data_IF_529117746533
#
_entry.id   IF_529117746533
#
_cell.length_a   1.000
_cell.length_b   1.000
_cell.length_c   1.000
_cell.angle_alpha   90.00
_cell.angle_beta   90.00
_cell.angle_gamma   90.00
#
_symmetry.space_group_name_H-M   'P 1'
#
loop_
_entity.id
_entity.type
_entity.pdbx_description
1 polymer ?
#
# COMPACT_ATOMS: atom_id res chain seq x y z
N UNK A 1 25.22 -41.41 18.09
CA UNK A 1 26.15 -40.75 18.93
C UNK A 1 25.11 -39.58 19.64
N UNK A 2 24.28 -38.65 19.04
CA UNK A 2 23.39 -37.75 19.77
C UNK A 2 23.03 -38.50 21.25
N UNK A 3 22.58 -39.82 21.17
CA UNK A 3 22.12 -40.21 22.31
C UNK A 3 22.99 -40.18 23.32
N UNK A 4 24.19 -40.69 23.22
CA UNK A 4 24.95 -40.82 23.66
C UNK A 4 25.55 -39.95 24.84
N UNK A 5 25.59 -38.73 23.67
CA UNK A 5 26.22 -37.63 24.57
C UNK A 5 25.00 -36.96 25.25
N UNK A 6 23.56 -36.58 25.11
CA UNK A 6 22.12 -36.46 25.70
C UNK A 6 22.34 -36.90 27.08
N UNK A 7 22.39 -38.48 27.10
CA UNK A 7 22.46 -39.62 28.19
C UNK A 7 23.40 -39.08 29.22
N UNK A 8 25.10 -39.01 28.53
CA UNK A 8 26.01 -38.60 29.27
C UNK A 8 25.84 -37.08 30.27
N UNK A 9 25.20 -36.09 29.33
CA UNK A 9 24.93 -34.97 29.35
C UNK A 9 24.04 -34.47 31.12
N UNK A 10 22.67 -35.49 30.96
CA UNK A 10 21.98 -35.60 32.47
C UNK A 10 23.00 -36.80 33.23
N UNK A 11 23.38 -37.74 33.22
CA UNK A 11 24.27 -38.28 33.68
C UNK A 11 25.11 -37.87 34.87
N UNK A 12 26.28 -37.09 33.75
CA UNK A 12 27.57 -36.67 34.40
C UNK A 12 28.31 -35.84 33.25
N UNK A 13 27.50 -34.86 33.54
CA UNK A 13 27.74 -33.50 32.56
C UNK A 13 29.37 -33.05 32.51
N UNK A 14 30.30 -32.64 33.71
CA UNK A 14 31.14 -32.64 34.26
C UNK A 14 32.27 -33.71 33.86
N UNK A 15 32.03 -35.07 33.57
CA UNK A 15 32.61 -35.90 33.41
C UNK A 15 34.06 -36.28 32.17
N UNK A 16 34.95 -36.10 32.50
CA UNK A 16 36.29 -36.37 31.75
C UNK A 16 36.01 -36.76 30.04
N UNK A 17 35.28 -38.47 30.29
CA UNK A 17 34.64 -39.15 29.60
C UNK A 17 33.76 -38.39 28.64
N UNK A 18 32.72 -37.83 28.63
CA UNK A 18 32.05 -36.95 27.53
C UNK A 18 32.84 -36.16 26.83
N UNK A 19 33.18 -35.07 27.58
CA UNK A 19 34.42 -33.93 27.01
C UNK A 19 35.62 -34.87 25.93
N UNK A 20 36.16 -35.60 26.02
CA UNK A 20 37.24 -36.31 25.62
C UNK A 20 36.27 -37.26 24.13
N UNK A 21 35.49 -37.96 24.59
CA UNK A 21 34.57 -38.10 23.50
C UNK A 21 33.81 -37.32 22.31
N UNK A 22 33.58 -36.20 23.14
CA UNK A 22 33.16 -35.41 21.92
C UNK A 22 34.31 -34.73 20.73
N UNK A 23 35.07 -34.31 21.49
CA UNK A 23 36.62 -33.38 21.08
C UNK A 23 37.01 -34.98 19.93
N UNK A 24 37.14 -35.85 19.98
CA UNK A 24 37.58 -37.09 19.35
C UNK A 24 36.39 -37.53 17.93
N UNK A 25 35.09 -37.21 18.56
CA UNK A 25 34.43 -37.33 17.71
C UNK A 25 34.46 -36.10 16.18
N UNK A 26 34.64 -34.65 17.49
CA UNK A 26 34.82 -33.59 16.52
C UNK A 26 35.59 -33.68 15.15
N UNK A 27 36.75 -33.83 15.84
CA UNK A 27 37.74 -34.49 15.00
C UNK A 27 38.01 -35.51 13.67
N UNK A 28 37.00 -36.33 13.78
CA UNK A 28 37.03 -37.16 13.04
C UNK A 28 35.29 -36.80 12.21
N UNK A 29 34.40 -36.48 12.67
CA UNK A 29 33.69 -35.39 11.97
C UNK A 29 34.06 -34.40 10.82
N UNK A 30 35.44 -33.87 11.29
CA UNK A 30 35.05 -32.53 10.16
C UNK A 30 35.72 -32.47 9.32
N UNK A 31 36.62 -33.47 8.36
CA UNK A 31 36.23 -33.81 7.13
C UNK A 31 34.97 -33.69 6.71
N UNK A 32 33.97 -34.55 6.87
CA UNK A 32 32.63 -34.39 6.18
C UNK A 32 31.39 -33.35 6.51
N UNK A 33 32.01 -32.34 7.35
CA UNK A 33 31.22 -31.34 7.53
C UNK A 33 32.30 -30.32 6.18
N UNK A 34 33.23 -30.00 6.20
CA UNK A 34 34.15 -29.43 5.24
C UNK A 34 33.70 -29.91 4.21
N UNK A 35 33.41 -31.23 3.54
CA UNK A 35 32.88 -31.30 2.22
C UNK A 35 31.30 -30.96 2.31
N UNK A 36 30.37 -30.87 3.01
CA UNK A 36 29.00 -30.51 3.42
C UNK A 36 29.32 -28.57 2.99
N UNK A 37 30.19 -27.78 3.82
CA UNK A 37 30.47 -26.54 3.94
C UNK A 37 30.93 -26.19 2.44
N UNK A 38 31.62 -26.82 2.09
CA UNK A 38 32.22 -26.69 -0.09
C UNK A 38 30.59 -26.45 -0.53
N UNK A 39 29.98 -27.56 -0.33
CA UNK A 39 28.64 -28.27 -1.23
C UNK A 39 28.09 -26.52 -0.83
N UNK A 40 27.70 -26.28 0.27
CA UNK A 40 26.45 -25.02 0.30
C UNK A 40 27.06 -23.92 -0.38
N UNK A 41 28.63 -23.62 -0.04
CA UNK A 41 29.05 -22.44 -0.96
C UNK A 41 29.19 -22.29 -2.16
N UNK A 42 29.11 -23.69 -2.68
CA UNK A 42 29.04 -23.74 -3.75
C UNK A 42 27.09 -23.68 -5.02
N UNK A 43 26.45 -24.06 -3.82
CA UNK A 43 24.55 -23.86 -4.17
C UNK A 43 24.61 -22.66 -3.97
N UNK A 44 24.70 -22.09 -2.30
CA UNK A 44 24.55 -20.72 -2.76
C UNK A 44 25.16 -19.63 -3.56
N UNK A 45 26.20 -19.69 -3.92
CA UNK A 45 26.75 -18.65 -5.10
C UNK A 45 26.12 -19.17 -6.70
N UNK A 46 25.54 -20.09 -6.56
CA UNK A 46 24.21 -20.63 -7.75
C UNK A 46 23.25 -20.14 -7.89
N UNK A 47 22.59 -20.12 -6.44
CA UNK A 47 21.22 -19.68 -6.09
C UNK A 47 21.66 -17.63 -6.28
N UNK A 48 22.97 -17.11 -5.72
CA UNK A 48 22.81 -15.71 -5.85
C UNK A 48 22.19 -15.44 -7.46
N UNK A 49 22.51 -16.13 -8.19
CA UNK A 49 21.98 -15.63 -9.74
C UNK A 49 21.09 -15.50 -10.32
N UNK A 50 19.60 -16.22 -9.49
CA UNK A 50 18.07 -16.22 -9.29
C UNK A 50 17.80 -16.75 -10.56
N UNK A 51 18.60 -17.63 -10.96
CA UNK A 51 17.88 -18.40 -12.30
C UNK A 51 16.66 -18.85 -12.46
N UNK A 52 15.84 -20.09 -13.04
CA UNK A 52 15.07 -20.20 -13.18
C UNK A 52 15.19 -21.76 -11.91
N UNK A 53 16.90 -22.15 -12.03
CA UNK A 53 16.76 -23.21 -11.12
C UNK A 53 17.27 -23.27 -9.77
N UNK A 54 16.73 -22.18 -9.02
CA UNK A 54 16.27 -21.01 -8.15
C UNK A 54 15.98 -22.19 -6.95
N UNK A 55 14.58 -22.90 -7.04
CA UNK A 55 14.01 -23.43 -6.01
C UNK A 55 14.56 -25.04 -5.78
N UNK A 56 15.45 -25.49 -6.97
CA UNK A 56 16.40 -26.75 -6.69
C UNK A 56 17.51 -26.01 -5.67
N UNK A 57 17.71 -25.13 -6.07
CA UNK A 57 19.29 -25.07 -5.28
C UNK A 57 18.92 -24.11 -4.30
N UNK A 58 17.13 -23.85 -3.49
CA UNK A 58 16.91 -23.56 -2.46
C UNK A 58 16.72 -25.27 -1.14
N UNK A 59 16.28 -26.03 -2.53
CA UNK A 59 16.04 -27.59 -2.09
C UNK A 59 17.36 -28.39 -1.53
N UNK A 60 18.09 -28.49 -2.26
CA UNK A 60 19.77 -28.59 -1.92
C UNK A 60 20.19 -28.02 -0.87
N UNK A 61 20.38 -27.03 -0.44
CA UNK A 61 21.01 -26.00 0.95
C UNK A 61 19.84 -26.87 1.97
N UNK A 62 18.68 -26.71 1.80
CA UNK A 62 17.70 -27.62 3.15
C UNK A 62 18.60 -28.77 3.29
N UNK A 63 18.94 -29.67 1.74
CA UNK A 63 19.56 -31.26 2.31
C UNK A 63 20.49 -31.16 3.23
N UNK A 64 21.77 -30.18 2.88
CA UNK A 64 22.51 -29.58 2.75
C UNK A 64 22.62 -29.45 4.25
N UNK A 65 21.98 -28.80 4.94
CA UNK A 65 22.01 -27.98 5.90
C UNK A 65 21.24 -29.91 7.03
N UNK A 66 20.35 -30.22 6.41
CA UNK A 66 20.11 -31.14 7.32
C UNK A 66 21.24 -32.59 7.72
N UNK A 67 21.93 -32.91 6.13
CA UNK A 67 23.01 -33.31 6.43
C UNK A 67 24.06 -33.44 7.31
N UNK A 68 24.33 -31.40 7.57
CA UNK A 68 25.33 -30.79 8.53
C UNK A 68 25.15 -31.36 9.74
N UNK A 69 23.54 -31.07 10.55
CA UNK A 69 22.92 -31.42 11.44
C UNK A 69 23.24 -32.65 11.99
N UNK A 70 22.61 -33.78 11.28
CA UNK A 70 22.82 -35.17 11.37
C UNK A 70 24.12 -35.62 11.96
N UNK A 71 25.48 -34.98 11.20
CA UNK A 71 26.85 -34.95 11.84
C UNK A 71 26.98 -34.15 13.08
N UNK A 72 26.75 -33.25 13.27
CA UNK A 72 27.31 -31.79 14.07
C UNK A 72 26.76 -32.01 15.14
N UNK A 73 25.05 -32.58 14.94
CA UNK A 73 24.39 -32.18 16.21
C UNK A 73 25.06 -32.89 18.31
N UNK A 74 25.98 -33.53 17.97
CA UNK A 74 26.52 -33.99 19.53
C UNK A 74 27.36 -32.92 19.68
N UNK A 75 28.04 -32.28 18.50
CA UNK A 75 29.13 -31.61 19.03
C UNK A 75 28.59 -30.10 19.53
N UNK A 76 27.34 -29.60 18.55
CA UNK A 76 26.48 -28.28 19.14
C UNK A 76 25.81 -28.31 20.42
N UNK A 77 25.21 -30.21 20.87
CA UNK A 77 24.44 -29.73 22.12
C UNK A 77 25.73 -29.66 23.20
N UNK A 78 26.62 -30.27 22.81
CA UNK A 78 27.56 -30.40 23.69
C UNK A 78 28.46 -28.91 24.49
N UNK A 79 28.26 -28.27 22.95
CA UNK A 79 28.93 -26.45 22.77
C UNK A 79 27.49 -25.76 23.86
N UNK A 80 26.51 -26.10 22.82
CA UNK A 80 25.83 -25.74 23.93
C UNK A 80 25.17 -25.57 25.34
N UNK A 81 25.14 -26.66 26.08
CA UNK A 81 25.18 -26.63 27.57
C UNK A 81 27.00 -26.26 27.94
N UNK A 82 27.29 -25.76 27.76
CA UNK A 82 28.69 -25.17 28.28
C UNK A 82 28.70 -23.73 27.79
N UNK A 83 27.69 -23.47 27.44
CA UNK A 83 27.27 -21.81 26.95
C UNK A 83 27.92 -21.45 26.17
N UNK A 84 28.59 -22.28 24.97
CA UNK A 84 29.29 -21.98 23.92
C UNK A 84 28.20 -22.05 22.56
N UNK A 85 28.51 -21.31 21.67
CA UNK A 85 27.89 -21.91 20.06
C UNK A 85 29.42 -21.92 19.58
N UNK A 86 28.95 -23.40 18.86
CA UNK A 86 29.31 -24.16 17.76
C UNK A 86 29.88 -23.15 16.58
N UNK A 87 31.72 -22.46 16.49
CA UNK A 87 31.65 -21.85 15.83
C UNK A 87 31.69 -22.14 14.05
N UNK A 88 31.47 -23.11 13.68
CA UNK A 88 31.24 -24.00 11.99
C UNK A 88 29.78 -24.17 11.61
N UNK A 89 29.23 -24.27 12.78
CA UNK A 89 27.72 -23.75 12.71
C UNK A 89 27.04 -22.11 12.61
N UNK A 90 27.93 -21.49 13.09
CA UNK A 90 27.89 -20.32 13.22
C UNK A 90 28.14 -19.70 11.64
N UNK A 91 29.39 -19.94 11.17
CA UNK A 91 29.54 -19.58 10.34
C UNK A 91 28.71 -19.79 9.03
N UNK A 92 28.62 -21.32 9.08
CA UNK A 92 27.13 -21.76 7.80
C UNK A 92 25.82 -20.63 7.80
N UNK A 93 25.61 -21.08 9.29
CA UNK A 93 24.47 -20.10 9.51
C UNK A 93 24.49 -18.52 8.81
N UNK A 94 25.55 -17.99 9.20
CA UNK A 94 26.41 -16.56 8.43
C UNK A 94 26.01 -16.41 6.80
N UNK A 95 26.92 -17.59 6.49
CA UNK A 95 26.39 -17.78 4.83
C UNK A 95 25.52 -17.99 4.23
N UNK A 96 24.08 -19.04 5.00
CA UNK A 96 22.94 -18.60 4.19
C UNK A 96 22.13 -17.43 4.83
N UNK A 97 22.16 -16.71 5.64
CA UNK A 97 21.61 -15.49 6.48
C UNK A 97 21.98 -15.14 5.26
N UNK A 98 22.96 -14.44 4.80
CA UNK A 98 23.45 -13.52 4.06
C UNK A 98 22.55 -14.09 2.41
N UNK A 99 23.06 -15.06 2.11
CA UNK A 99 22.07 -15.45 0.88
C UNK A 99 19.86 -15.08 1.24
N UNK A 100 19.52 -15.25 1.96
CA UNK A 100 18.09 -14.83 2.76
C UNK A 100 18.27 -13.33 2.43
N UNK A 101 19.04 -12.73 2.48
CA UNK A 101 19.11 -11.35 2.80
C UNK A 101 18.99 -10.56 1.18
N UNK A 102 20.21 -11.23 0.73
CA UNK A 102 20.47 -10.90 -0.48
C UNK A 102 18.93 -11.29 -1.57
N UNK A 103 18.45 -12.37 -1.51
CA UNK A 103 17.08 -13.05 -1.99
C UNK A 103 15.80 -12.02 -1.52
N UNK A 104 15.81 -11.45 -0.40
CA UNK A 104 14.99 -10.68 -0.52
C UNK A 104 14.76 -9.31 -0.50
N UNK A 105 16.21 -8.53 0.04
CA UNK A 105 15.82 -7.27 -0.04
C UNK A 105 16.66 -6.94 -2.15
N UNK A 106 17.38 -7.58 -2.49
CA UNK A 106 17.74 -7.14 -3.90
C UNK A 106 16.84 -7.64 -5.12
N UNK A 107 16.32 -8.73 -4.77
CA UNK A 107 15.66 -9.72 -5.77
C UNK A 107 14.42 -10.14 -4.91
N UNK A 108 13.54 -9.28 -4.24
CA UNK A 108 12.12 -9.84 -4.18
C UNK A 108 11.89 -11.36 -3.67
N UNK A 109 12.40 -11.67 -3.47
CA UNK A 109 12.59 -13.39 -3.52
C UNK A 109 12.17 -13.99 -2.19
N UNK A 110 11.20 -13.40 -1.28
CA UNK A 110 10.91 -13.62 -0.50
C UNK A 110 10.29 -15.12 0.00
N UNK A 111 9.66 -15.66 -0.68
CA UNK A 111 9.45 -17.13 -0.68
C UNK A 111 10.54 -18.12 -0.33
N UNK A 112 11.42 -17.74 -1.01
CA UNK A 112 12.76 -18.47 -1.26
C UNK A 112 13.71 -18.35 0.27
N UNK A 113 13.19 -16.79 -0.04
CA UNK A 113 14.39 -16.52 1.59
C UNK A 113 13.44 -17.26 2.92
N UNK A 114 12.35 -16.95 3.18
CA UNK A 114 11.74 -17.66 3.81
C UNK A 114 12.08 -18.90 3.94
N UNK A 115 11.85 -19.89 3.20
CA UNK A 115 12.46 -21.05 2.97
C UNK A 115 13.80 -21.76 3.98
N UNK A 116 14.25 -20.60 3.63
CA UNK A 116 16.26 -21.12 4.08
C UNK A 116 16.03 -20.48 5.67
N UNK A 117 15.40 -19.21 6.12
CA UNK A 117 15.46 -18.91 6.98
C UNK A 117 14.58 -19.55 8.21
N UNK A 118 13.40 -20.59 7.52
CA UNK A 118 13.20 -21.79 8.48
C UNK A 118 14.09 -22.96 8.51
N UNK A 119 14.28 -23.57 7.66
CA UNK A 119 15.53 -24.19 7.48
C UNK A 119 16.40 -24.25 8.38
N UNK A 120 17.34 -22.90 8.41
CA UNK A 120 18.58 -22.52 9.93
C UNK A 120 18.01 -22.18 11.11
N UNK A 121 16.65 -22.24 11.04
CA UNK A 121 15.86 -22.29 12.56
C UNK A 121 15.45 -23.39 13.42
N UNK A 122 15.50 -24.01 12.03
CA UNK A 122 15.13 -25.91 12.07
C UNK A 122 16.64 -26.61 12.68
N UNK A 123 17.49 -26.55 12.03
CA UNK A 123 18.74 -26.87 12.18
C UNK A 123 19.92 -26.15 13.11
N UNK A 124 19.50 -25.13 13.50
CA UNK A 124 20.69 -24.31 14.52
C UNK A 124 19.98 -23.82 15.85
N UNK A 125 18.69 -24.26 16.35
CA UNK A 125 18.28 -24.36 17.31
C UNK A 125 19.20 -23.56 18.78
N UNK A 126 20.35 -24.59 18.64
CA UNK A 126 21.29 -24.43 19.96
C UNK A 126 22.38 -22.61 19.65
N UNK A 127 21.98 -22.01 18.32
CA UNK A 127 22.71 -20.83 18.22
C UNK A 127 21.69 -19.67 18.72
N UNK A 128 22.00 -19.32 20.46
CA UNK A 128 20.98 -18.69 20.76
C UNK A 128 20.92 -16.84 20.79
N UNK A 129 22.77 -16.52 20.49
CA UNK A 129 22.98 -15.36 19.90
C UNK A 129 22.24 -14.89 18.99
N UNK A 130 21.57 -15.58 17.57
CA UNK A 130 20.81 -15.22 16.24
C UNK A 130 19.61 -16.12 16.40
N UNK A 131 19.27 -16.64 17.39
CA UNK A 131 17.55 -17.43 17.38
C UNK A 131 16.86 -16.24 17.37
N UNK A 132 16.55 -15.22 18.02
CA UNK A 132 15.84 -14.16 18.03
C UNK A 132 15.83 -13.16 16.75
N UNK A 133 16.85 -13.18 15.90
CA UNK A 133 17.11 -12.33 15.08
C UNK A 133 16.62 -12.98 13.57
N UNK A 134 16.73 -14.53 13.76
CA UNK A 134 16.13 -15.02 12.67
C UNK A 134 14.71 -15.28 12.51
N UNK A 135 14.04 -15.17 14.08
CA UNK A 135 12.07 -15.48 14.41
C UNK A 135 12.10 -14.08 13.96
N UNK A 136 12.43 -12.99 14.20
CA UNK A 136 12.35 -11.62 13.40
C UNK A 136 12.01 -11.60 11.94
N UNK A 137 12.98 -12.16 11.32
CA UNK A 137 13.51 -12.17 9.83
C UNK A 137 12.41 -12.76 9.00
N UNK A 138 11.96 -14.18 9.78
CA UNK A 138 10.76 -15.37 9.38
C UNK A 138 9.42 -14.42 9.30
N UNK A 139 9.28 -13.65 10.69
CA UNK A 139 7.90 -12.86 10.70
C UNK A 139 7.94 -11.99 9.55
N UNK A 140 9.11 -11.05 9.29
CA UNK A 140 9.31 -9.95 8.32
C UNK A 140 8.95 -10.62 7.04
N UNK A 141 9.65 -11.72 6.50
CA UNK A 141 9.34 -12.85 5.34
C UNK A 141 8.03 -12.79 5.06
N UNK A 142 7.21 -13.54 6.19
CA UNK A 142 5.81 -13.69 5.72
C UNK A 142 5.12 -12.79 5.54
N UNK A 143 5.29 -11.77 6.07
CA UNK A 143 4.36 -10.38 5.81
C UNK A 143 4.70 -9.72 4.37
N UNK A 144 6.25 -9.43 4.41
CA UNK A 144 6.73 -9.37 2.91
C UNK A 144 5.95 -10.70 1.51
N UNK A 145 6.11 -11.91 1.97
CA UNK A 145 5.64 -12.83 1.24
C UNK A 145 4.08 -12.79 0.77
N UNK A 146 3.58 -12.30 2.02
CA UNK A 146 1.56 -12.30 1.69
C UNK A 146 1.21 -11.21 0.96
N UNK A 147 2.22 -9.90 0.94
CA UNK A 147 1.91 -8.14 0.65
C UNK A 147 2.31 -8.60 -1.02
N UNK A 148 3.43 -9.24 -1.20
CA UNK A 148 4.26 -9.42 -2.32
C UNK A 148 3.27 -9.95 -3.38
N UNK A 149 2.21 -11.03 -2.76
CA UNK A 149 1.12 -11.94 -3.57
C UNK A 149 -0.13 -11.54 -3.79
N UNK A 150 -0.38 -10.46 -2.85
CA UNK A 150 -1.31 -9.44 -3.28
C UNK A 150 -0.51 -8.70 -4.00
N UNK A 151 0.03 -8.00 -4.14
CA UNK A 151 0.44 -6.97 -5.21
C UNK A 151 0.95 -7.60 -6.60
N UNK A 152 1.10 -8.99 -6.89
CA UNK A 152 1.22 -9.45 -7.89
C UNK A 152 0.04 -9.76 -8.52
N UNK A 153 -1.24 -9.82 -7.83
CA UNK A 153 -2.47 -9.67 -7.93
C UNK A 153 -3.61 -8.42 -8.76
N UNK A 154 -3.05 -7.54 -7.74
CA UNK A 154 -3.33 -6.27 -7.99
C UNK A 154 -2.63 -5.63 -9.55
N UNK A 155 -1.04 -5.74 -9.70
CA UNK A 155 -0.60 -5.25 -10.76
C UNK A 155 -1.29 -5.09 -11.88
N UNK A 156 -1.58 -5.88 -12.47
CA UNK A 156 -2.59 -6.26 -13.88
C UNK A 156 -3.26 -4.83 -14.04
N UNK A 157 -4.55 -4.63 -12.73
CA UNK A 157 -5.51 -3.56 -12.69
C UNK A 157 -4.96 -2.36 -12.47
N UNK A 158 -3.72 -2.42 -11.78
CA UNK A 158 -3.03 -0.97 -11.45
C UNK A 158 -2.13 -0.15 -12.72
N UNK A 159 -2.03 -1.38 -13.60
CA UNK A 159 -1.42 -0.54 -14.65
C UNK A 159 -2.49 -0.53 -15.91
N UNK A 160 -3.74 -0.91 -16.08
CA UNK A 160 -4.91 -0.89 -16.82
C UNK A 160 -5.22 0.24 -16.26
N UNK A 161 -5.35 0.82 -14.72
CA UNK A 161 -5.80 2.15 -14.64
C UNK A 161 -4.81 3.48 -14.79
N UNK A 162 -3.29 3.15 -14.78
CA UNK A 162 -2.51 3.80 -14.79
C UNK A 162 -2.63 4.26 -16.79
N UNK A 163 -2.78 3.06 -17.84
CA UNK A 163 -3.31 3.32 -18.95
C UNK A 163 -4.16 4.26 -19.23
N UNK A 164 -5.33 3.87 -18.63
CA UNK A 164 -6.63 4.92 -18.95
C UNK A 164 -6.50 5.79 -18.41
N UNK A 165 -5.72 6.60 -17.24
CA UNK A 165 -5.56 8.05 -16.27
C UNK A 165 -4.70 8.56 -17.63
N UNK A 166 -3.88 7.85 -18.07
CA UNK A 166 -2.55 8.28 -18.89
C UNK A 166 -3.47 8.62 -20.88
N UNK A 167 -5.09 8.25 -20.26
CA UNK A 167 -5.33 8.38 -22.02
C UNK A 167 -6.57 8.94 -21.54
N UNK A 168 -7.09 9.52 -20.66
CA UNK A 168 -8.15 10.25 -19.84
C UNK A 168 -9.35 10.33 -20.72
N UNK A 169 -9.37 11.25 -21.77
CA UNK A 169 -10.09 11.58 -23.32
C UNK A 169 -10.59 10.43 -23.62
N UNK A 170 -9.93 9.36 -24.13
CA UNK A 170 -10.17 8.11 -24.47
C UNK A 170 -10.84 7.22 -23.97
N UNK A 171 -10.24 6.98 -23.09
CA UNK A 171 -11.23 6.05 -21.74
C UNK A 171 -12.38 6.21 -21.44
N UNK A 172 -12.56 8.07 -21.19
CA UNK A 172 -14.40 8.81 -21.02
C UNK A 172 -14.91 8.50 -21.77
N UNK A 173 -14.57 8.55 -23.66
CA UNK A 173 -15.46 8.42 -24.38
C UNK A 173 -15.73 7.18 -24.71
N UNK A 174 -14.96 5.91 -24.50
CA UNK A 174 -15.25 4.34 -24.07
C UNK A 174 -16.82 4.02 -23.00
N UNK A 175 -16.27 5.15 -21.73
CA UNK A 175 -17.07 4.56 -20.91
C UNK A 175 -18.52 5.70 -21.13
N UNK A 176 -18.66 6.40 -21.82
CA UNK A 176 -19.52 7.23 -22.74
C UNK A 176 -20.51 6.32 -23.77
N UNK A 177 -20.20 5.77 -24.62
CA UNK A 177 -20.43 4.69 -25.40
C UNK A 177 -21.49 3.33 -24.90
N UNK A 178 -19.94 2.76 -24.17
CA UNK A 178 -20.12 1.79 -23.89
C UNK A 178 -20.66 1.20 -22.22
N UNK A 179 -20.11 1.88 -21.34
CA UNK A 179 -20.80 1.82 -19.88
C UNK A 179 -19.56 1.30 -19.41
N UNK A 180 -19.12 1.02 -18.31
CA UNK A 180 -18.40 0.07 -17.79
C UNK A 180 -18.50 -1.62 -18.21
N UNK A 181 -18.19 -1.64 -19.06
CA UNK A 181 -18.14 -3.14 -19.38
C UNK A 181 -17.08 -3.54 -20.60
N UNK A 182 -16.65 -4.92 -20.86
CA UNK A 182 -15.33 -5.47 -21.46
C UNK A 182 -15.68 -5.26 -23.00
N UNK A 183 -16.97 -4.84 -23.45
CA UNK A 183 -17.64 -4.51 -25.22
C UNK A 183 -16.75 -3.56 -25.47
N UNK A 184 -16.36 -2.84 -24.28
CA UNK A 184 -15.53 -1.18 -24.47
C UNK A 184 -14.31 -1.05 -25.49
N UNK A 185 -14.10 -0.50 -26.12
CA UNK A 185 -12.25 -0.51 -26.49
C UNK A 185 -11.62 -0.77 -25.46
N UNK A 186 -10.35 -0.85 -26.20
CA UNK A 186 -9.50 -1.85 -25.74
C UNK A 186 -9.12 -1.21 -24.02
N UNK A 187 -8.28 -0.03 -24.06
CA UNK A 187 -8.18 0.81 -22.42
C UNK A 187 -9.43 0.64 -20.99
N UNK A 188 -11.17 -0.03 -21.98
CA UNK A 188 -11.82 -0.01 -20.99
C UNK A 188 -12.23 -1.43 -20.73
N UNK A 189 -11.66 -2.28 -21.54
CA UNK A 189 -11.73 -3.90 -21.77
C UNK A 189 -10.67 -4.09 -20.49
N UNK A 190 -10.16 -3.70 -20.73
CA UNK A 190 -8.76 -4.05 -19.85
C UNK A 190 -8.96 -3.80 -18.49
N UNK A 191 -9.04 -2.52 -18.00
CA UNK A 191 -10.06 -2.23 -16.53
C UNK A 191 -10.66 -2.74 -16.11
N UNK A 192 -11.84 -3.52 -17.27
CA UNK A 192 -12.60 -4.49 -16.50
C UNK A 192 -12.45 -5.88 -16.30
N UNK A 193 -11.60 -6.03 -17.63
CA UNK A 193 -10.75 -7.50 -17.08
C UNK A 193 -10.30 -7.72 -15.98
N UNK A 194 -9.25 -6.65 -16.09
CA UNK A 194 -8.32 -6.79 -14.78
C UNK A 194 -9.19 -6.99 -13.48
N UNK A 195 -9.98 -5.82 -13.51
CA UNK A 195 -10.79 -5.60 -12.19
C UNK A 195 -11.81 -7.10 -11.51
N UNK A 196 -12.39 -7.73 -12.51
CA UNK A 196 -12.76 -9.13 -12.57
C UNK A 196 -11.95 -9.67 -12.19
N UNK A 197 -10.61 -10.07 -13.00
CA UNK A 197 -9.83 -10.80 -12.05
C UNK A 197 -8.97 -10.88 -10.66
N UNK A 198 -8.76 -9.82 -10.48
CA UNK A 198 -8.10 -9.17 -9.13
C UNK A 198 -9.33 -9.49 -7.94
N UNK A 199 -10.57 -8.92 -8.21
CA UNK A 199 -11.67 -8.95 -7.41
C UNK A 199 -11.83 -10.68 -6.80
N UNK A 200 -11.73 -11.45 -8.08
CA UNK A 200 -11.88 -13.09 -8.28
C UNK A 200 -10.91 -13.80 -6.82
N UNK A 201 -9.77 -12.81 -7.37
CA UNK A 201 -8.38 -13.99 -6.87
C UNK A 201 -7.88 -13.47 -5.74
N UNK A 202 -8.25 -11.85 -4.97
CA UNK A 202 -7.58 -11.62 -3.70
C UNK A 202 -8.82 -11.87 -2.93
N UNK A 203 -8.64 -12.43 -1.34
CA UNK A 203 -9.05 -12.68 -0.55
C UNK A 203 -9.70 -11.39 -0.06
N UNK A 204 -9.14 -10.35 -0.17
CA UNK A 204 -9.46 -9.40 -0.15
C UNK A 204 -10.10 -8.32 -1.01
N UNK A 205 -11.52 -8.52 -1.41
CA UNK A 205 -11.46 -7.90 -2.94
C UNK A 205 -11.88 -6.25 -2.67
N UNK A 206 -11.58 -5.78 -1.63
CA UNK A 206 -11.84 -4.55 -1.33
C UNK A 206 -11.05 -3.62 -2.19
N UNK A 207 -9.68 -3.61 -2.12
CA UNK A 207 -8.34 -3.66 -2.51
C UNK A 207 -8.71 -3.35 -3.75
N UNK A 208 -9.23 -4.21 -4.97
CA UNK A 208 -9.75 -3.99 -6.03
C UNK A 208 -10.64 -2.91 -6.55
N UNK A 209 -11.53 -2.49 -5.95
CA UNK A 209 -12.36 -1.75 -5.91
C UNK A 209 -11.90 -0.41 -5.45
N UNK A 210 -11.13 0.01 -4.75
CA UNK A 210 -10.00 0.76 -4.03
C UNK A 210 -9.04 1.75 -4.96
N UNK A 211 -8.07 0.59 -6.14
CA UNK A 211 -7.50 1.33 -7.39
C UNK A 211 -8.92 1.37 -8.26
N UNK A 212 -9.81 1.25 -8.89
CA UNK A 212 -10.65 1.78 -9.93
C UNK A 212 -11.18 2.92 -9.38
N UNK A 213 -11.52 3.37 -7.73
CA UNK A 213 -12.19 4.54 -7.22
C UNK A 213 -11.02 5.24 -7.47
N UNK A 214 -9.99 5.20 -7.43
CA UNK A 214 -8.25 5.88 -7.60
C UNK A 214 -8.80 6.32 -8.95
N UNK A 215 -8.74 5.94 -10.14
CA UNK A 215 -8.96 6.17 -11.47
C UNK A 215 -10.46 7.05 -11.47
N UNK A 216 -11.35 7.00 -10.87
CA UNK A 216 -12.57 7.86 -10.80
C UNK A 216 -12.28 9.08 -10.09
N UNK A 217 -11.45 9.08 -9.54
CA UNK A 217 -10.79 10.57 -8.64
C UNK A 217 -9.84 11.22 -9.53
N UNK A 218 -9.11 10.09 -10.24
CA UNK A 218 -8.23 11.28 -11.32
C UNK A 218 -9.22 11.60 -12.64
N UNK A 219 -10.16 10.93 -12.57
CA UNK A 219 -11.30 11.21 -13.99
C UNK A 219 -12.01 12.75 -13.48
N UNK A 220 -12.34 12.29 -12.37
CA UNK A 220 -13.17 13.77 -11.71
C UNK A 220 -12.29 14.81 -11.30
N UNK A 221 -10.81 14.86 -10.68
CA UNK A 221 -10.21 15.77 -10.21
C UNK A 221 -8.73 16.48 -11.36
N UNK A 222 -8.26 15.40 -12.03
CA UNK A 222 -7.37 15.68 -12.80
C UNK A 222 -7.51 15.89 -14.36
N UNK A 223 -8.69 15.14 -14.92
CA UNK A 223 -9.22 15.40 -16.12
C UNK A 223 -10.50 16.39 -16.17
N UNK A 224 -10.98 16.58 -14.73
CA UNK A 224 -12.43 17.77 -14.70
C UNK A 224 -13.54 16.96 -15.68
N UNK A 225 -13.65 15.40 -15.62
CA UNK A 225 -14.77 14.70 -16.23
C UNK A 225 -15.49 14.12 -15.04
N UNK A 226 -16.70 14.72 -14.68
CA UNK A 226 -17.19 14.01 -13.09
C UNK A 226 -18.50 13.31 -14.08
N UNK A 227 -18.58 13.17 -15.29
CA UNK A 227 -19.55 12.33 -16.27
C UNK A 227 -18.42 10.78 -16.48
N UNK A 228 -17.47 11.10 -16.63
CA UNK A 228 -17.02 9.65 -16.84
C UNK A 228 -16.75 9.29 -15.53
N UNK A 229 -16.23 10.07 -14.47
CA UNK A 229 -16.53 9.55 -13.24
C UNK A 229 -17.22 8.80 -12.27
N UNK A 230 -18.67 9.67 -12.99
CA UNK A 230 -20.20 8.88 -12.55
C UNK A 230 -20.12 7.71 -12.81
N UNK A 231 -20.10 7.54 -14.63
CA UNK A 231 -20.43 6.48 -15.43
C UNK A 231 -19.58 5.13 -14.63
N UNK A 232 -18.07 5.40 -14.58
CA UNK A 232 -17.26 4.44 -13.15
C UNK A 232 -17.72 3.74 -12.39
N UNK A 233 -17.94 4.46 -11.32
CA UNK A 233 -18.35 4.01 -10.13
C UNK A 233 -19.65 3.98 -9.98
N UNK A 234 -20.60 4.37 -11.17
CA UNK A 234 -21.80 3.47 -10.87
C UNK A 234 -22.04 2.22 -11.80
N UNK A 235 -20.83 2.17 -12.49
CA UNK A 235 -20.73 0.62 -13.26
C UNK A 235 -20.32 -0.07 -11.91
N UNK A 236 -19.24 0.77 -11.14
CA UNK A 236 -18.37 -0.40 -10.56
C UNK A 236 -19.08 -1.12 -9.20
N UNK A 237 -20.31 -0.32 -8.55
CA UNK A 237 -21.59 -0.27 -7.93
C UNK A 237 -22.26 -1.66 -8.18
N UNK A 238 -22.87 -1.45 -10.25
CA UNK A 238 -23.86 -2.80 -10.29
C UNK A 238 -22.54 -4.42 -10.37
N UNK A 239 -21.73 -4.09 -11.03
CA UNK A 239 -20.82 -5.46 -11.13
C UNK A 239 -20.26 -6.03 -8.99
N UNK A 240 -20.46 -4.95 -8.36
CA UNK A 240 -20.89 -5.33 -6.61
C UNK A 240 -21.77 -5.55 -6.05
N UNK A 241 -22.83 -5.75 -7.17
CA UNK A 241 -24.41 -5.47 -6.37
C UNK A 241 -24.42 -7.21 -6.03
N UNK A 242 -24.85 -7.12 -4.64
CA UNK A 242 -24.92 -8.50 -4.00
C UNK A 242 -23.32 -9.34 -3.63
N UNK A 243 -22.75 -9.29 -4.27
CA UNK A 243 -21.26 -9.27 -4.15
C UNK A 243 -20.50 -8.98 -3.77
N UNK A 244 -20.15 -7.94 -3.77
CA UNK A 244 -18.88 -6.94 -3.05
C UNK A 244 -18.87 -6.62 -1.78
N UNK A 245 -17.82 -5.95 -1.22
CA UNK A 245 -17.67 -5.45 -0.34
C UNK A 245 -18.48 -4.24 0.07
N UNK A 246 -19.42 -4.33 1.26
CA UNK A 246 -20.58 -3.66 1.75
C UNK A 246 -20.29 -2.35 2.37
N UNK A 247 -19.33 -1.88 2.77
CA UNK A 247 -18.80 -0.67 3.49
C UNK A 247 -18.20 -0.06 2.01
N UNK A 248 -17.05 -0.58 1.39
CA UNK A 248 -16.98 -0.15 0.04
C UNK A 248 -17.79 0.63 -0.84
N UNK A 249 -18.79 -0.20 -1.27
CA UNK A 249 -19.90 -0.03 -2.48
C UNK A 249 -21.07 0.91 -1.38
N UNK A 250 -21.17 0.95 0.11
CA UNK A 250 -21.82 2.41 0.53
C UNK A 250 -21.25 3.41 0.11
N UNK A 251 -19.84 3.84 0.06
CA UNK A 251 -19.25 4.52 0.15
C UNK A 251 -19.44 5.30 -1.30
N UNK A 252 -19.19 4.23 -2.49
CA UNK A 252 -19.17 4.59 -3.71
C UNK A 252 -20.47 4.87 -3.75
N UNK A 253 -21.72 4.52 -3.14
CA UNK A 253 -22.96 5.22 -3.34
C UNK A 253 -22.91 6.33 -2.95
N UNK A 254 -22.43 7.15 -1.81
CA UNK A 254 -22.65 8.51 -2.10
C UNK A 254 -21.70 9.40 -2.25
N UNK A 255 -20.20 8.87 -3.38
CA UNK A 255 -19.49 9.70 -4.08
C UNK A 255 -19.78 9.76 -5.74
N UNK A 256 -21.09 8.48 -6.03
CA UNK A 256 -21.83 8.13 -6.96
C UNK A 256 -22.56 9.84 -6.96
N UNK A 257 -23.52 9.91 -5.74
CA UNK A 257 -24.13 10.97 -5.38
C UNK A 257 -23.90 12.25 -5.53
N UNK A 258 -22.63 12.48 -5.40
CA UNK A 258 -21.84 13.41 -5.64
C UNK A 258 -21.27 13.89 -7.11
N UNK A 259 -20.75 13.20 -7.62
CA UNK A 259 -20.53 13.18 -9.04
C UNK A 259 -21.69 13.17 -9.62
N UNK A 260 -22.87 12.32 -9.63
CA UNK A 260 -24.05 12.60 -10.49
C UNK A 260 -24.51 14.51 -10.28
N UNK A 261 -24.35 14.73 -8.93
CA UNK A 261 -25.26 16.00 -8.75
C UNK A 261 -24.23 16.77 -9.82
N UNK A 262 -22.38 17.10 -9.16
CA UNK A 262 -21.58 17.89 -10.02
C UNK A 262 -21.82 17.79 -11.39
N UNK A 263 -21.81 16.84 -12.32
CA UNK A 263 -21.95 16.53 -13.85
C UNK A 263 -23.50 16.91 -14.33
N UNK A 264 -24.50 16.73 -13.21
CA UNK A 264 -26.10 17.46 -13.73
C UNK A 264 -26.24 19.19 -13.52
N UNK A 265 -25.47 19.26 -12.64
CA UNK A 265 -25.66 20.78 -12.40
C UNK A 265 -25.24 21.31 -13.45
N UNK A 266 -23.82 21.49 -14.07
CA UNK A 266 -23.68 22.25 -15.90
C UNK A 266 -24.72 22.13 -16.47
N UNK A 267 -25.24 20.92 -16.65
CA UNK A 267 -26.23 20.70 -17.63
C UNK A 267 -27.99 21.49 -17.40
N UNK A 268 -27.83 21.31 -15.91
CA UNK A 268 -29.19 22.17 -15.33
C UNK A 268 -29.27 24.06 -16.13
N UNK A 269 -27.91 24.15 -15.38
CA UNK A 269 -27.90 25.99 -16.13
C UNK A 269 -27.69 25.86 -17.27
N UNK A 270 -27.12 25.01 -18.80
CA UNK A 270 -27.26 25.02 -19.50
C UNK A 270 -28.84 24.69 -19.89
N UNK A 271 -29.52 24.30 -19.62
CA UNK A 271 -31.22 24.55 -19.15
C UNK A 271 -31.76 25.10 -19.32
N UNK A 272 -31.19 26.42 -18.44
CA UNK A 272 -31.85 27.84 -17.70
C UNK A 272 -32.80 28.39 -18.96
N UNK A 273 -33.84 28.56 -18.25
CA UNK A 273 -34.95 29.08 -19.48
C UNK A 273 -35.56 28.04 -20.37
N UNK A 274 -35.41 26.51 -20.09
CA UNK A 274 -36.04 25.68 -21.19
C UNK A 274 -36.81 25.00 -19.76
N UNK A 275 -37.92 25.42 -19.55
CA UNK A 275 -38.34 24.52 -18.54
C UNK A 275 -39.04 23.06 -18.38
N UNK A 276 -39.18 22.67 -19.62
CA UNK A 276 -39.22 21.34 -19.86
C UNK A 276 -37.43 20.42 -19.94
N UNK A 277 -36.61 21.36 -20.38
CA UNK A 277 -35.20 20.46 -20.24
C UNK A 277 -34.70 20.82 -19.12
N UNK A 278 -35.10 21.90 -17.99
CA UNK A 278 -34.53 21.47 -16.28
C UNK A 278 -35.52 20.61 -15.19
N UNK A 279 -37.17 20.31 -15.73
CA UNK A 279 -37.80 19.42 -15.53
C UNK A 279 -36.93 18.26 -15.64
N UNK A 280 -36.67 17.82 -16.78
CA UNK A 280 -36.36 16.63 -17.21
C UNK A 280 -34.51 16.32 -16.34
N UNK A 281 -33.90 17.60 -16.18
CA UNK A 281 -32.47 16.74 -15.99
C UNK A 281 -32.81 17.23 -14.09
N UNK A 282 -33.73 18.34 -13.32
CA UNK A 282 -33.99 17.56 -12.09
C UNK A 282 -34.66 16.30 -12.00
N UNK A 283 -35.44 15.82 -12.53
CA UNK A 283 -36.22 14.48 -12.25
C UNK A 283 -34.77 13.45 -12.48
N UNK A 284 -33.85 14.03 -13.59
CA UNK A 284 -32.73 12.74 -13.57
C UNK A 284 -31.68 12.51 -12.00
N UNK A 285 -31.41 14.25 -11.83
CA UNK A 285 -30.64 14.21 -10.61
C UNK A 285 -31.13 13.28 -9.11
N UNK A 286 -32.70 13.78 -9.25
CA UNK A 286 -33.62 13.27 -8.20
C UNK A 286 -32.86 11.39 -8.17
N UNK A 287 -32.97 10.71 -8.61
CA UNK A 287 -32.29 9.59 -9.34
C UNK A 287 -31.51 8.75 -8.48
N UNK A 288 -30.52 9.58 -8.41
CA UNK A 288 -29.04 9.54 -7.36
C UNK A 288 -29.01 10.15 -6.03
N UNK A 289 -29.59 10.93 -6.12
CA UNK A 289 -29.50 11.84 -5.00
C UNK A 289 -29.53 11.83 -4.00
N UNK A 290 -28.25 12.14 -2.78
CA UNK A 290 -28.54 11.85 -1.19
C UNK A 290 -30.20 12.53 -0.70
N UNK A 291 -30.83 11.90 0.70
CA UNK A 291 -32.13 12.34 1.58
C UNK A 291 -32.01 13.33 1.46
N UNK A 292 -30.88 14.56 1.58
CA UNK A 292 -31.07 15.86 1.60
C UNK A 292 -31.15 16.91 0.40
N UNK A 293 -30.41 15.87 -0.89
CA UNK A 293 -30.39 17.21 -2.08
C UNK A 293 -31.68 16.31 -2.69
N UNK A 294 -32.22 15.11 -2.41
CA UNK A 294 -33.43 14.90 -3.24
C UNK A 294 -34.95 15.81 -2.47
N UNK A 295 -35.21 16.17 -1.29
CA UNK A 295 -35.97 17.04 -0.49
C UNK A 295 -35.52 18.64 -1.01
N UNK A 296 -34.41 18.85 -1.65
CA UNK A 296 -34.04 20.28 -1.93
C UNK A 296 -34.64 20.14 -3.40
N UNK A 297 -33.90 18.71 -4.39
CA UNK A 297 -34.58 18.76 -5.91
C UNK A 297 -36.18 18.59 -6.09
N UNK A 298 -36.30 18.15 -5.32
CA UNK A 298 -38.28 17.81 -5.12
C UNK A 298 -39.32 19.20 -4.80
N UNK A 299 -38.41 20.14 -4.43
CA UNK A 299 -38.79 21.61 -3.93
C UNK A 299 -38.24 22.64 -5.23
N UNK A 300 -37.82 21.89 -5.90
CA UNK A 300 -36.92 22.71 -7.25
C UNK A 300 -37.92 22.10 -8.33
N UNK A 301 -37.97 20.58 -8.49
CA UNK A 301 -39.05 20.34 -8.83
C UNK A 301 -40.70 21.07 -9.26
N UNK A 302 -40.93 21.52 -8.01
CA UNK A 302 -42.33 21.81 -7.63
C UNK A 302 -42.69 23.74 -8.06
N UNK A 303 -41.18 24.47 -8.12
CA UNK A 303 -41.46 25.51 -8.15
C UNK A 303 -41.41 26.01 -9.90
N UNK A 304 -40.45 24.93 -10.39
CA UNK A 304 -40.43 24.71 -12.05
C UNK A 304 -41.74 24.64 -12.76
N UNK A 305 -42.34 23.83 -12.46
CA UNK A 305 -43.78 23.32 -12.37
C UNK A 305 -44.92 23.80 -12.45
N UNK A 306 -44.95 25.06 -10.99
CA UNK A 306 -45.93 25.64 -11.00
C UNK A 306 -45.53 27.09 -11.50
N UNK A 307 -44.86 27.27 -11.90
CA UNK A 307 -44.44 28.99 -12.96
C UNK A 307 -44.57 28.28 -14.24
N UNK A 308 -44.93 27.32 -14.62
CA UNK A 308 -45.79 26.54 -16.31
C UNK A 308 -47.26 27.50 -16.02
N UNK A 309 -47.66 27.73 -14.95
CA UNK A 309 -48.85 28.14 -14.99
C UNK A 309 -48.83 30.25 -14.86
N UNK A 310 -47.67 30.79 -14.51
CA UNK A 310 -47.52 32.56 -14.76
C UNK A 310 -47.45 32.98 -15.87
N UNK A 311 -47.82 33.24 -17.28
CA UNK A 311 -47.17 33.85 -17.73
C UNK A 311 -46.13 35.32 -18.25
N UNK A 312 -46.01 35.88 -17.06
CA UNK A 312 -45.35 36.95 -17.16
C UNK A 312 -44.25 37.08 -15.82
N UNK A 313 -43.72 35.81 -15.54
CA UNK A 313 -42.36 36.49 -14.44
C UNK A 313 -40.91 35.69 -14.83
N UNK A 314 -40.61 36.07 -15.96
CA UNK A 314 -38.84 35.55 -16.76
C UNK A 314 -38.39 36.04 -15.64
N UNK A 315 -38.09 37.40 -15.07
CA UNK A 315 -37.06 38.03 -14.51
C UNK A 315 -37.04 37.12 -13.03
N UNK A 316 -38.31 36.68 -12.34
CA UNK A 316 -38.28 36.44 -10.87
C UNK A 316 -37.54 34.84 -10.71
N UNK A 317 -37.65 34.26 -12.18
CA UNK A 317 -37.18 32.83 -12.34
C UNK A 317 -36.09 32.52 -12.25
N UNK A 318 -35.40 33.40 -13.39
CA UNK A 318 -33.68 33.42 -13.47
C UNK A 318 -33.01 33.86 -11.91
N UNK A 319 -33.59 34.75 -11.05
CA UNK A 319 -33.43 34.92 -9.62
C UNK A 319 -33.63 34.23 -8.95
N UNK A 320 -34.26 32.92 -8.65
CA UNK A 320 -34.78 32.06 -7.74
C UNK A 320 -33.94 30.55 -8.05
N UNK A 321 -33.65 30.59 -9.64
CA UNK A 321 -32.81 29.48 -10.19
C UNK A 321 -31.90 29.71 -10.03
N UNK A 322 -30.90 31.44 -10.23
CA UNK A 322 -29.81 31.98 -9.41
C UNK A 322 -29.40 31.58 -8.03
N UNK A 323 -30.68 31.53 -7.32
CA UNK A 323 -30.38 31.81 -6.11
C UNK A 323 -30.35 29.69 -5.45
N UNK A 324 -30.90 28.99 -6.48
CA UNK A 324 -30.96 27.55 -6.18
C UNK A 324 -29.51 26.96 -6.18
N UNK A 325 -28.78 28.08 -7.70
CA UNK A 325 -27.59 27.52 -8.23
C UNK A 325 -26.32 27.85 -7.32
N UNK A 326 -26.66 28.96 -7.06
CA UNK A 326 -25.98 29.94 -5.95
C UNK A 326 -25.94 29.06 -4.80
N UNK A 327 -27.04 28.63 -3.56
CA UNK A 327 -27.13 27.93 -3.06
C UNK A 327 -27.02 26.31 -2.68
N UNK A 328 -26.56 25.82 -3.75
CA UNK A 328 -25.72 24.22 -4.04
C UNK A 328 -24.34 24.26 -4.56
N UNK A 329 -23.76 26.14 -5.08
CA UNK A 329 -22.54 26.13 -4.93
C UNK A 329 -22.29 26.75 -3.74
N UNK A 330 -22.69 27.39 -2.98
CA UNK A 330 -22.06 27.48 -1.86
C UNK A 330 -22.12 26.34 -0.59
N UNK A 331 -23.31 25.52 -1.02
CA UNK A 331 -23.37 24.31 0.27
C UNK A 331 -22.25 23.42 -0.48
N UNK A 332 -21.47 23.31 -1.85
CA UNK A 332 -20.85 22.91 -2.11
C UNK A 332 -19.64 23.03 -1.41
N UNK A 333 -19.18 23.69 -0.97
CA UNK A 333 -17.86 24.49 0.00
C UNK A 333 -18.20 23.78 1.37
N UNK A 334 -19.47 23.02 2.09
CA UNK A 334 -20.12 22.77 2.92
C UNK A 334 -19.86 20.97 3.50
N UNK A 335 -20.01 20.32 2.11
CA UNK A 335 -20.20 19.36 2.19
C UNK A 335 -19.06 18.15 1.05
N UNK A 336 -17.95 18.08 1.67
CA UNK A 336 -16.93 17.57 1.17
C UNK A 336 -17.27 16.02 1.46
N UNK A 337 -16.60 15.19 0.44
CA UNK A 337 -17.07 13.60 0.75
C UNK A 337 -16.05 13.18 2.19
N UNK A 338 -16.42 12.72 2.95
CA UNK A 338 -16.22 12.00 4.32
C UNK A 338 -14.29 11.14 3.98
N UNK A 339 -13.30 11.82 4.28
CA UNK A 339 -11.41 11.27 4.58
C UNK A 339 -11.95 9.56 3.90
N UNK A 340 -10.96 9.32 3.18
CA UNK A 340 -11.59 7.57 2.26
C UNK A 340 -10.06 7.32 1.56
N UNK A 341 -9.34 6.87 2.79
CA UNK A 341 -8.26 5.51 1.99
C UNK A 341 -8.40 5.82 0.73
N UNK A 342 -6.49 6.48 -0.06
CA UNK A 342 -6.20 5.89 -1.08
C UNK A 342 -5.77 5.02 -1.11
N UNK A 343 -5.59 4.03 -2.26
CA UNK A 343 -4.72 3.17 -2.45
C UNK A 343 -3.22 3.53 -2.84
N UNK A 344 -2.29 3.24 -1.79
CA UNK A 344 -1.21 3.56 -1.80
C UNK A 344 -0.14 2.14 -2.28
N UNK A 345 -0.02 2.01 -3.47
CA UNK A 345 1.24 0.71 -4.01
C UNK A 345 2.36 1.04 -3.42
N UNK A 346 2.32 -0.63 -2.60
CA UNK A 346 3.31 -0.81 -1.53
C UNK A 346 4.54 -0.57 -2.07
N UNK A 347 5.32 0.23 -1.72
CA UNK A 347 7.00 0.63 -1.89
C UNK A 347 7.89 -0.30 -1.69
N UNK A 348 8.57 -1.02 -2.86
CA UNK A 348 9.58 -1.87 -3.00
C UNK A 348 10.42 -1.56 -2.40
N UNK A 349 10.96 -1.94 -1.82
CA UNK A 349 11.57 -0.63 -0.16
C UNK A 349 12.99 -1.43 -1.37
N UNK A 350 13.61 -0.74 -2.15
CA UNK A 350 15.17 -0.47 -2.52
C UNK A 350 15.96 0.02 -1.73
N UNK A 351 16.71 -0.83 -0.66
CA UNK A 351 17.92 -0.45 -0.14
C UNK A 351 19.01 -0.05 -0.94
N UNK A 352 18.53 1.54 -0.88
CA UNK A 352 20.23 2.16 -1.70
C UNK A 352 20.82 2.93 -0.30
N UNK A 353 21.85 2.32 0.02
CA UNK A 353 22.78 2.99 1.29
C UNK A 353 23.94 3.89 0.53
N UNK A 354 23.16 5.39 0.56
CA UNK A 354 24.19 6.79 0.10
C UNK A 354 25.42 7.03 1.13
N UNK A 355 26.54 6.96 0.11
CA UNK A 355 27.82 6.75 0.29
C UNK A 355 28.06 8.32 0.89
N UNK A 356 28.80 8.39 1.75
CA UNK A 356 29.13 9.75 2.53
C UNK A 356 30.17 10.54 1.74
N UNK A 357 29.99 11.95 1.66
CA UNK A 357 31.05 12.85 1.89
C UNK A 357 30.93 13.91 3.16
N UNK A 358 32.69 14.29 3.40
CA UNK A 358 33.26 14.65 4.12
C UNK A 358 32.38 16.23 4.67
N UNK A 359 32.95 16.79 5.97
CA UNK A 359 31.91 18.00 6.58
C UNK A 359 33.66 19.44 5.44
N UNK A 360 32.38 20.46 5.49
CA UNK A 360 33.22 21.83 5.62
C UNK A 360 32.26 22.96 5.90
N UNK A 361 32.22 23.35 7.05
CA UNK A 361 31.17 24.37 7.39
C UNK A 361 31.29 25.98 6.65
N UNK A 362 30.59 26.81 7.14
CA UNK A 362 29.02 26.90 7.26
C UNK A 362 28.67 28.22 6.87
N UNK A 363 27.70 28.17 5.39
CA UNK A 363 26.83 29.13 4.86
C UNK A 363 25.35 28.72 5.11
N UNK A 364 24.32 29.33 5.78
CA UNK A 364 22.99 28.90 5.95
C UNK A 364 22.70 28.21 4.57
N UNK A 365 22.60 26.93 4.88
CA UNK A 365 21.62 25.63 3.97
C UNK A 365 20.56 26.20 3.95
N UNK A 366 20.06 26.99 3.51
CA UNK A 366 18.28 26.54 2.94
C UNK A 366 18.18 25.24 2.67
N UNK A 367 17.76 24.55 3.73
CA UNK A 367 17.29 23.37 3.90
C UNK A 367 16.67 22.56 2.38
N UNK A 368 17.00 22.13 1.39
CA UNK A 368 16.52 21.72 -0.30
C UNK A 368 15.55 21.36 -0.09
N UNK A 369 14.99 20.47 1.33
CA UNK A 369 13.72 19.99 1.38
C UNK A 369 12.44 20.92 2.15
N UNK A 370 12.59 21.95 2.57
CA UNK A 370 11.73 23.20 3.20
C UNK A 370 10.29 22.64 2.58
N UNK A 371 9.58 22.19 4.31
CA UNK A 371 8.36 21.81 4.07
C UNK A 371 7.82 23.29 4.50
N UNK A 372 6.64 23.62 4.05
CA UNK A 372 5.58 24.84 5.08
C UNK A 372 4.30 24.11 4.95
N UNK A 373 4.02 24.50 6.34
CA UNK A 373 2.58 23.83 6.59
C UNK A 373 1.48 24.89 5.76
N UNK A 374 0.20 24.19 4.95
CA UNK A 374 -0.27 24.55 4.30
C UNK A 374 -1.53 25.00 5.07
N UNK A 375 -2.11 25.99 5.01
CA UNK A 375 -3.01 26.68 5.43
C UNK A 375 -4.32 25.35 5.38
N UNK A 376 -5.15 25.99 6.21
CA UNK A 376 -6.69 24.76 6.30
C UNK A 376 -6.98 25.26 5.28
N UNK A 377 -7.70 23.99 4.29
CA UNK A 377 -8.76 25.01 3.45
C UNK A 377 -8.95 23.69 2.18
N UNK A 378 -9.90 23.84 1.72
CA UNK A 378 -10.02 23.62 0.08
C UNK A 378 -9.66 23.73 -0.96
N UNK A 379 -9.55 22.98 -1.65
CA UNK A 379 -8.85 23.56 -2.97
C UNK A 379 -8.08 24.77 -3.36
N UNK A 380 -7.38 24.68 -2.65
CA UNK A 380 -6.12 26.00 -2.46
C UNK A 380 -5.09 25.22 -3.37
N UNK A 381 -4.00 26.44 -4.00
CA UNK A 381 -3.25 26.08 -4.76
C UNK A 381 -1.99 26.47 -4.33
N UNK A 382 -1.50 25.31 -3.65
CA UNK A 382 -0.38 24.62 -2.80
C UNK A 382 1.70 25.10 -3.58
N UNK A 383 1.62 25.82 -2.86
CA UNK A 383 3.33 26.01 -3.59
C UNK A 383 3.80 24.49 -3.36
N UNK A 384 5.04 24.65 -4.00
CA UNK A 384 5.93 22.68 -4.58
C UNK A 384 6.35 22.93 -2.54
N UNK A 385 6.78 23.98 -2.05
CA UNK A 385 6.80 23.50 -0.44
C UNK A 385 5.62 22.73 0.39
N UNK A 386 4.65 23.32 0.26
CA UNK A 386 3.26 22.72 0.81
C UNK A 386 3.36 21.87 0.49
N UNK A 387 3.53 21.23 -0.74
CA UNK A 387 2.84 20.08 -1.71
C UNK A 387 3.68 18.65 -0.74
N UNK A 388 5.37 19.47 -0.88
CA UNK A 388 6.20 18.74 -0.11
C UNK A 388 5.42 18.32 2.04
N UNK A 389 5.00 18.98 2.07
CA UNK A 389 4.57 18.60 3.27
C UNK A 389 3.67 18.13 3.59
N UNK A 390 2.59 18.17 2.27
CA UNK A 390 1.62 17.29 1.90
C UNK A 390 1.92 15.17 1.98
N UNK A 391 3.16 15.52 0.94
CA UNK A 391 3.68 14.42 0.69
C UNK A 391 4.47 13.59 1.91
N UNK A 392 5.27 14.61 2.45
CA UNK A 392 6.13 13.82 3.59
C UNK A 392 5.39 13.11 5.04
N UNK A 393 4.19 14.42 5.08
CA UNK A 393 3.51 14.32 6.50
C UNK A 393 2.75 12.83 5.78
N UNK A 394 2.11 13.28 4.71
CA UNK A 394 1.19 11.34 4.81
C UNK A 394 2.43 10.15 4.85
N UNK A 395 3.25 10.34 4.47
CA UNK A 395 4.65 9.41 4.96
C UNK A 395 5.13 8.94 6.14
N UNK A 396 4.48 9.95 7.20
CA UNK A 396 5.00 10.35 8.47
C UNK A 396 4.04 9.20 9.01
N UNK A 397 2.63 10.05 8.80
CA UNK A 397 1.31 9.14 9.63
C UNK A 397 1.53 7.61 9.24
N UNK A 398 1.76 6.97 8.23
CA UNK A 398 1.57 6.11 7.78
C UNK A 398 3.10 5.11 8.12
N UNK A 399 4.16 5.91 8.73
CA UNK A 399 4.79 5.02 9.53
C UNK A 399 4.40 4.92 10.83
N UNK A 400 3.58 5.83 11.65
CA UNK A 400 2.99 6.12 13.03
C UNK A 400 2.25 5.28 13.45
N UNK A 401 1.12 4.75 12.16
CA UNK A 401 -0.15 3.83 12.42
C UNK A 401 0.37 3.09 13.02
N UNK A 402 1.70 2.17 13.00
CA UNK A 402 1.38 0.64 13.04
C UNK A 402 2.25 0.82 14.96
N UNK A 403 3.01 1.98 14.90
CA UNK A 403 3.49 2.27 16.54
C UNK A 403 2.48 2.64 17.35
N UNK A 404 1.17 2.90 17.26
CA UNK A 404 0.31 3.43 18.21
C UNK A 404 -0.99 2.25 18.68
N UNK A 405 -0.60 2.37 20.13
CA UNK A 405 -0.83 0.86 20.72
C UNK A 405 -1.71 0.86 21.82
N UNK A 406 -2.37 2.61 22.26
CA UNK A 406 -3.29 2.42 23.27
C UNK A 406 -3.77 3.80 22.94
N UNK A 407 -5.54 3.90 23.53
CA UNK A 407 -6.41 4.62 23.25
C UNK A 407 -5.73 5.96 23.42
N UNK A 408 -4.85 6.49 24.37
CA UNK A 408 -4.15 7.63 24.33
C UNK A 408 -3.43 8.12 23.30
N UNK A 409 -2.72 7.35 22.69
CA UNK A 409 -1.68 7.53 21.21
C UNK A 409 -3.39 7.36 19.62
N UNK A 410 -4.22 6.85 19.82
CA UNK A 410 -4.69 6.67 18.83
C UNK A 410 -5.59 7.98 18.96
N UNK A 411 -5.86 8.49 20.10
CA UNK A 411 -6.49 10.13 20.07
C UNK A 411 -5.60 10.94 19.75
N UNK A 412 -4.29 10.64 19.71
CA UNK A 412 -3.31 12.10 19.21
C UNK A 412 -3.11 11.40 17.77
N UNK A 413 -3.23 10.10 17.27
CA UNK A 413 -3.20 10.08 16.26
C UNK A 413 -4.31 10.48 15.33
N UNK A 414 -5.20 10.34 15.30
CA UNK A 414 -6.60 10.66 14.85
C UNK A 414 -6.57 12.31 14.81
N UNK A 415 -6.62 13.17 15.56
CA UNK A 415 -5.97 14.60 15.82
C UNK A 415 -5.34 15.08 14.54
N UNK A 416 -3.84 14.11 14.24
CA UNK A 416 -2.60 14.46 13.29
C UNK A 416 -3.41 13.51 12.21
N UNK A 417 -4.42 13.33 11.81
CA UNK A 417 -4.80 12.47 10.50
C UNK A 417 -5.73 13.93 10.64
N UNK A 418 -6.60 14.54 11.29
CA UNK A 418 -7.49 15.20 10.75
C UNK A 418 -7.21 16.97 10.63
N UNK A 419 -5.78 17.28 11.40
CA UNK A 419 -5.15 18.22 10.90
C UNK A 419 -4.38 18.14 9.48
N UNK A 420 -3.64 16.64 9.06
CA UNK A 420 -3.62 16.93 7.89
C UNK A 420 -4.94 16.81 6.88
N UNK A 421 -5.42 15.74 7.12
CA UNK A 421 -7.09 16.04 5.78
C UNK A 421 -7.54 17.18 5.51
N UNK A 422 -7.41 18.15 6.92
CA UNK A 422 -7.82 19.62 7.02
C UNK A 422 -7.01 20.82 5.77
N UNK A 423 -5.94 20.43 5.57
CA UNK A 423 -5.35 20.74 4.99
C UNK A 423 -4.10 20.40 3.32
N UNK A 424 -4.23 18.89 3.48
CA UNK A 424 -3.29 18.22 2.29
C UNK A 424 -4.75 16.98 1.66
N UNK A 425 -6.08 16.94 2.42
CA UNK A 425 -7.05 16.50 1.90
C UNK A 425 -7.61 16.21 0.15
N UNK A 426 -7.63 17.88 0.05
CA UNK A 426 -7.90 18.43 -1.39
C UNK A 426 -6.72 19.80 -1.83
N UNK A 427 -6.22 19.26 -2.31
CA UNK A 427 -5.48 20.91 -2.79
C UNK A 427 -4.96 20.37 -5.03
N UNK A 428 -4.49 22.00 -5.48
CA UNK A 428 -4.58 22.32 -6.68
C UNK A 428 -2.89 22.13 -6.64
N UNK A 429 -2.37 22.11 -7.70
CA UNK A 429 -0.68 22.16 -7.45
C UNK A 429 -0.20 22.11 -9.21
N UNK A 430 0.98 22.94 -9.42
CA UNK A 430 1.45 23.10 -10.84
C UNK A 430 1.78 21.62 -11.43
N UNK A 431 1.41 21.84 -12.65
CA UNK A 431 1.80 19.94 -13.37
C UNK A 431 3.65 20.06 -13.04
N UNK A 432 3.82 18.89 -13.29
CA UNK A 432 5.33 18.40 -12.74
C UNK A 432 6.29 19.28 -11.42
N UNK A 433 5.11 19.38 -10.29
CA UNK A 433 5.28 19.60 -8.97
C UNK A 433 5.26 18.29 -8.03
N UNK A 434 3.99 17.73 -8.34
CA UNK A 434 3.35 15.93 -7.42
C UNK A 434 4.76 15.37 -7.98
N UNK A 435 4.97 15.06 -9.31
CA UNK A 435 5.81 13.64 -9.41
C UNK A 435 7.25 14.37 -9.13
N UNK A 436 7.64 15.79 -8.99
CA UNK A 436 9.07 15.83 -8.56
C UNK A 436 9.40 15.86 -7.21
N UNK A 437 7.88 16.04 -6.71
CA UNK A 437 8.64 15.86 -5.00
C UNK A 437 8.13 14.38 -4.45
N UNK A 438 7.29 13.41 -4.97
CA UNK A 438 7.15 12.10 -5.00
C UNK A 438 8.35 11.60 -5.22
N UNK A 439 9.19 12.08 -6.35
CA UNK A 439 10.89 11.73 -6.43
C UNK A 439 11.69 12.31 -5.72
N UNK A 440 11.28 12.90 -4.77
CA UNK A 440 12.19 13.13 -3.27
C UNK A 440 11.68 12.11 -1.89
N UNK A 441 10.63 11.60 -1.99
CA UNK A 441 10.57 10.62 -1.12
C UNK A 441 10.76 9.87 -0.69
N UNK A 442 11.37 9.05 -1.72
CA UNK A 442 12.43 8.01 -1.67
C UNK A 442 13.73 8.34 -1.22
N UNK A 443 14.64 9.33 -1.70
CA UNK A 443 15.31 9.52 -0.73
C UNK A 443 14.97 10.22 0.93
N UNK A 444 14.41 10.16 1.27
CA UNK A 444 13.79 10.74 2.37
C UNK A 444 13.40 9.99 3.70
N UNK A 445 13.05 8.95 3.01
CA UNK A 445 11.97 7.72 3.69
C UNK A 445 13.08 7.56 5.17
N UNK A 446 13.92 7.14 5.35
CA UNK A 446 14.72 7.03 6.37
C UNK A 446 14.24 8.09 7.66
N UNK A 447 14.58 9.48 6.86
CA UNK A 447 14.42 10.64 8.19
C UNK A 447 12.97 10.68 8.41
N UNK A 448 12.04 10.25 7.26
CA UNK A 448 10.11 10.95 8.01
C UNK A 448 10.26 9.71 8.79
N UNK A 449 10.59 8.36 8.77
CA UNK A 449 10.54 7.71 9.50
C UNK A 449 11.12 7.89 11.31
N UNK A 450 12.25 8.22 10.99
CA UNK A 450 12.97 9.09 12.26
C UNK A 450 12.13 9.90 12.88
N UNK A 451 11.32 10.84 12.03
CA UNK A 451 10.49 11.91 12.20
C UNK A 451 9.09 11.12 13.20
N UNK A 452 8.70 10.33 12.50
CA UNK A 452 7.44 9.68 13.26
C UNK A 452 7.38 8.79 14.46
N UNK A 453 8.78 8.01 14.38
CA UNK A 453 9.55 7.62 15.73
C UNK A 453 9.48 8.54 17.04
N UNK A 454 10.24 9.85 16.71
CA UNK A 454 10.07 10.99 17.17
C UNK A 454 8.78 11.60 17.77
N UNK A 455 7.60 11.61 16.90
CA UNK A 455 6.23 12.09 17.33
C UNK A 455 5.69 11.21 18.02
N UNK A 456 5.80 9.94 17.76
CA UNK A 456 5.29 8.99 18.73
C UNK A 456 5.61 8.99 20.18
N UNK A 457 7.54 9.63 20.48
CA UNK A 457 7.76 9.43 21.77
C UNK A 457 7.47 10.45 22.71
N UNK A 458 6.70 11.55 21.60
CA UNK A 458 5.79 12.31 22.39
C UNK A 458 4.84 12.51 22.69
N UNK A 459 4.00 11.20 22.48
CA UNK A 459 2.46 11.25 23.09
C UNK A 459 1.87 10.82 24.45
#
# INVERSE_FOLDING_TARGET
>A
MNDVVEQELERNPEGSFLRHLVEMYDKESEPHLAVIKESVLTVTEAARKVSADLPQHIKEVERLLAAWDSINQPVQVYSQFRGQEEGRSKQLYEIIRKLCLELANDHGRYDEALTLSNALLTTFPELESVAESLKEDITTLESLSHQKKISDKLDPLVDACERAKNNASRFGQALRSDGFSESGGKLLSDVVRSFNDARKSLSEPEMAYLVVRDLALSLNNESNDPQSAFLLVDGLIELGSGKGPKEVLDKLREERAILHKNWKMKELERQSGNLNGMLRVVDDMIVFANPADRRDLEKLKSKIEGKRLVKKAKLVLLAGIGAVILYFVLMDEFRKPASGHYYIPPVAERSTVPAVPSVSDPYEVSDPYEEDMPPVGTGLSLTRNQVRYCIFQGARLDYIRPMTTNNRQIDRFNALVDDFNARCGSFRYTSGVLESVEGELTSRAATLRADAQRIVASW
#
